data_IF_481043105995
#
_entry.id   IF_481043105995
#
_cell.length_a   1.000
_cell.length_b   1.000
_cell.length_c   1.000
_cell.angle_alpha   90.00
_cell.angle_beta   90.00
_cell.angle_gamma   90.00
#
_symmetry.space_group_name_H-M   'P 1'
#
loop_
_entity.id
_entity.type
_entity.pdbx_description
1 polymer ?
#
# COMPACT_ATOMS: atom_id res chain seq x y z
N UNK A 1 9.12 -0.93 11.58
CA UNK A 1 9.38 -0.18 10.34
C UNK A 1 7.97 0.82 10.01
N UNK A 2 7.99 1.83 11.02
CA UNK A 2 6.81 3.35 10.77
C UNK A 2 7.17 4.07 9.98
N UNK A 3 6.99 3.97 8.31
CA UNK A 3 7.13 4.62 7.07
C UNK A 3 5.82 6.07 7.10
N UNK A 4 4.75 5.42 7.61
CA UNK A 4 3.58 6.05 7.65
C UNK A 4 2.94 7.32 7.97
N UNK A 5 3.85 7.60 9.31
CA UNK A 5 3.24 8.08 10.03
C UNK A 5 3.59 10.06 9.36
N UNK A 6 4.41 10.17 8.79
CA UNK A 6 4.84 11.51 8.39
C UNK A 6 4.39 12.01 6.88
N UNK A 7 3.16 11.60 6.46
CA UNK A 7 3.00 12.09 4.78
C UNK A 7 2.12 13.19 4.86
N UNK A 8 1.85 14.20 5.94
CA UNK A 8 1.00 15.60 5.82
C UNK A 8 2.13 16.45 5.05
N UNK A 9 3.65 16.01 5.05
CA UNK A 9 4.18 17.10 4.05
C UNK A 9 3.90 16.20 2.69
N UNK A 10 2.59 15.58 2.06
CA UNK A 10 2.32 14.34 1.35
C UNK A 10 3.46 14.35 0.03
N UNK A 11 3.20 14.90 -0.53
CA UNK A 11 3.38 15.03 -1.92
C UNK A 11 4.81 14.57 -2.63
N UNK A 12 5.73 15.10 -2.26
CA UNK A 12 7.04 14.94 -2.69
C UNK A 12 6.97 13.41 -2.20
N UNK A 13 7.24 12.83 -1.02
CA UNK A 13 7.19 12.13 -0.80
C UNK A 13 6.57 10.28 -0.86
N UNK A 14 5.40 10.80 -1.41
CA UNK A 14 4.57 9.73 -1.86
C UNK A 14 5.17 9.55 -3.31
N UNK A 15 5.47 10.36 -4.10
CA UNK A 15 5.56 10.21 -5.73
C UNK A 15 7.31 9.03 -5.10
N UNK A 16 8.12 9.62 -4.41
CA UNK A 16 9.31 9.00 -4.03
C UNK A 16 8.92 7.16 -3.25
N UNK A 17 7.88 7.20 -2.86
CA UNK A 17 7.58 6.22 -1.88
C UNK A 17 7.20 5.06 -3.58
N UNK A 18 6.25 5.86 -3.80
CA UNK A 18 5.46 4.90 -5.34
C UNK A 18 6.40 4.49 -5.83
N UNK A 19 7.37 5.47 -6.84
CA UNK A 19 8.47 4.77 -7.59
C UNK A 19 9.39 3.61 -6.44
N UNK A 20 9.64 3.77 -5.10
CA UNK A 20 9.90 2.95 -4.89
C UNK A 20 9.62 1.79 -4.30
N UNK A 21 8.35 1.43 -4.27
CA UNK A 21 7.52 0.76 -4.33
C UNK A 21 7.41 -0.14 -5.98
N UNK A 22 6.88 0.74 -6.92
CA UNK A 22 7.05 0.08 -7.93
C UNK A 22 8.35 -0.35 -8.36
N UNK A 23 9.45 -0.30 -7.98
CA UNK A 23 10.59 -0.56 -9.06
C UNK A 23 11.03 -1.84 -7.74
N UNK A 24 10.62 -2.26 -6.35
CA UNK A 24 10.45 -2.82 -5.21
C UNK A 24 9.41 -4.10 -6.39
N UNK A 25 8.86 -3.98 -7.01
CA UNK A 25 7.91 -4.89 -7.81
C UNK A 25 8.69 -5.25 -8.73
N UNK A 26 9.69 -4.49 -9.70
CA UNK A 26 9.51 -5.43 -10.90
C UNK A 26 11.32 -6.32 -10.38
N UNK A 27 12.07 -6.11 -9.21
CA UNK A 27 12.90 -7.10 -8.62
C UNK A 27 12.42 -8.02 -7.62
N UNK A 28 11.46 -7.92 -6.72
CA UNK A 28 11.18 -8.35 -5.97
C UNK A 28 10.05 -10.11 -6.27
N UNK A 29 10.62 -11.26 -6.19
CA UNK A 29 10.27 -12.40 -6.24
C UNK A 29 9.23 -13.04 -4.92
N UNK A 30 10.12 -12.18 -3.64
CA UNK A 30 9.33 -13.07 -2.52
C UNK A 30 8.07 -12.49 -2.44
N UNK A 31 7.33 -13.50 -1.66
CA UNK A 31 5.66 -13.56 -1.64
C UNK A 31 5.36 -11.95 -0.83
N UNK A 32 5.99 -11.72 0.24
CA UNK A 32 6.13 -10.86 1.18
C UNK A 32 6.38 -8.90 0.91
N UNK A 33 7.49 -9.38 0.50
CA UNK A 33 7.78 -8.42 -0.32
C UNK A 33 7.01 -7.66 -1.33
N UNK A 34 6.35 -8.26 -2.16
CA UNK A 34 5.42 -8.31 -3.32
C UNK A 34 4.04 -7.86 -2.70
N UNK A 35 3.33 -8.70 -1.64
CA UNK A 35 2.40 -8.58 -0.94
C UNK A 35 2.40 -7.32 -0.70
N UNK A 36 3.29 -6.83 -0.10
CA UNK A 36 3.26 -5.93 1.26
C UNK A 36 3.56 -4.42 -0.08
N UNK A 37 4.39 -4.28 -1.03
CA UNK A 37 4.45 -3.06 -1.77
C UNK A 37 3.28 -2.73 -2.72
N UNK A 38 2.15 -3.97 -2.99
CA UNK A 38 0.98 -3.51 -3.50
C UNK A 38 0.13 -3.03 -2.43
N UNK A 39 0.07 -3.41 -1.68
CA UNK A 39 -0.63 -2.65 -0.19
C UNK A 39 -0.37 -1.15 -0.36
N UNK A 40 1.17 -0.99 0.24
CA UNK A 40 1.65 1.10 0.08
C UNK A 40 1.29 1.14 -1.23
N UNK A 41 1.30 0.75 -2.02
CA UNK A 41 0.74 1.17 -3.44
C UNK A 41 -0.36 1.46 -3.34
N UNK A 42 -1.46 0.50 -2.83
CA UNK A 42 -2.96 0.75 -3.00
C UNK A 42 -3.24 2.35 -1.89
N UNK A 43 -2.38 2.00 -0.47
CA UNK A 43 -2.55 3.07 -0.02
C UNK A 43 -2.27 4.71 -0.46
N UNK A 44 -1.13 4.86 -1.25
CA UNK A 44 -0.64 5.89 -1.73
C UNK A 44 -2.21 6.52 -2.68
N UNK A 45 -2.38 5.50 -3.84
CA UNK A 45 -4.05 5.63 -4.34
C UNK A 45 -4.83 6.42 -4.19
N UNK A 46 -5.18 5.76 -2.70
CA UNK A 46 -6.42 6.04 -2.23
C UNK A 46 -6.22 7.51 -1.66
N UNK A 47 -4.80 7.78 -0.65
CA UNK A 47 -4.31 9.28 -0.57
C UNK A 47 -4.40 10.15 -1.51
N UNK A 48 -4.20 9.57 -3.13
CA UNK A 48 -4.36 10.44 -4.37
C UNK A 48 -5.67 10.61 -4.88
N UNK A 49 -6.58 10.30 -4.08
CA UNK A 49 -8.34 10.05 -4.30
C UNK A 49 -8.42 9.08 -5.99
N UNK A 50 -7.14 8.34 -6.23
CA UNK A 50 -6.89 7.19 -7.54
C UNK A 50 -7.63 6.36 -6.74
N UNK A 51 -9.00 6.09 -6.38
CA UNK A 51 -9.38 4.49 -5.59
C UNK A 51 -9.36 3.43 -6.42
N UNK A 52 -9.43 3.66 -8.11
CA UNK A 52 -9.69 2.35 -8.93
C UNK A 52 -8.60 1.62 -8.90
N UNK A 53 -7.36 2.37 -8.81
CA UNK A 53 -5.89 2.04 -9.09
C UNK A 53 -5.61 1.93 -7.33
N UNK A 54 -6.06 2.03 -6.55
CA UNK A 54 -6.04 1.48 -5.26
C UNK A 54 -6.30 0.14 -5.31
N UNK A 55 -8.08 -0.26 -5.62
CA UNK A 55 -8.31 -1.38 -5.77
C UNK A 55 -7.68 -2.36 -6.46
N UNK A 56 -7.08 -2.01 -7.44
CA UNK A 56 -6.38 -2.97 -8.67
C UNK A 56 -5.02 -3.80 -7.65
N UNK A 57 -4.17 -2.27 -7.07
CA UNK A 57 -2.88 -3.23 -6.05
C UNK A 57 -3.63 -3.98 -5.22
N UNK A 58 -4.72 -3.61 -3.83
CA UNK A 58 -5.11 -4.40 -3.46
C UNK A 58 -5.38 -5.57 -3.76
N UNK A 59 -6.02 -6.04 -4.84
CA UNK A 59 -6.07 -7.15 -5.34
C UNK A 59 -5.23 -8.38 -5.55
N UNK A 60 -4.23 -7.41 -6.13
CA UNK A 60 -3.19 -7.89 -6.33
C UNK A 60 -2.37 -8.27 -5.09
N UNK A 61 -1.89 -7.85 -4.11
CA UNK A 61 -1.65 -7.99 -2.64
C UNK A 61 -2.04 -8.69 -2.00
N UNK A 62 -4.26 -9.34 -2.32
CA UNK A 62 -4.14 -10.44 -1.62
C UNK A 62 -3.89 -11.84 -2.03
N UNK A 63 -3.66 -11.75 -3.78
CA UNK A 63 -3.46 -12.73 -4.73
C UNK A 63 -1.66 -13.07 -4.01
N UNK A 64 -0.77 -12.29 -4.00
CA UNK A 64 0.54 -12.61 -3.48
C UNK A 64 0.40 -12.55 -2.10
N UNK A 65 -0.29 -12.25 -1.51
CA UNK A 65 -0.50 -12.37 0.08
C UNK A 65 -1.18 -13.59 0.61
N UNK A 66 -1.63 -14.61 -0.44
CA UNK A 66 -2.36 -15.49 0.53
C UNK A 66 -2.13 -16.45 1.03
N UNK A 67 -0.23 -16.46 1.05
CA UNK A 67 -0.05 -17.59 2.53
C UNK A 67 0.49 -16.60 3.84
N UNK A 68 0.29 -15.21 3.56
CA UNK A 68 0.73 -13.96 4.63
C UNK A 68 -0.77 -13.72 5.10
N UNK A 69 -1.18 -14.09 6.58
CA UNK A 69 -2.70 -13.79 6.85
C UNK A 69 -2.56 -12.09 7.15
N UNK A 70 -1.68 -11.88 8.03
CA UNK A 70 -1.32 -10.35 7.86
C UNK A 70 -1.51 -9.59 6.60
N UNK A 71 -1.09 -9.44 5.49
CA UNK A 71 -0.76 -8.82 4.34
C UNK A 71 -2.34 -9.36 3.45
N UNK A 72 -2.69 -10.51 3.75
CA UNK A 72 -4.54 -10.68 3.43
C UNK A 72 -5.28 -10.09 3.95
N UNK A 73 -5.10 -9.70 4.94
CA UNK A 73 -6.15 -8.91 5.79
C UNK A 73 -5.60 -7.26 5.79
N UNK A 74 -4.92 -7.53 6.07
CA UNK A 74 -4.33 -5.69 5.52
C UNK A 74 -5.04 -5.36 4.01
N UNK A 75 -4.58 -6.32 2.87
CA UNK A 75 -5.16 -5.95 0.97
C UNK A 75 -7.08 -6.31 1.27
N UNK A 76 -8.26 -7.04 2.01
CA UNK A 76 -9.09 -7.13 2.33
C UNK A 76 -9.58 -6.14 3.04
N UNK A 77 -8.93 -5.32 4.04
CA UNK A 77 -9.06 -3.71 4.48
C UNK A 77 -9.39 -2.58 3.43
N UNK A 78 -8.12 -2.88 2.91
CA UNK A 78 -8.10 -1.71 1.73
C UNK A 78 -8.90 -1.77 0.28
N UNK A 79 -9.69 -3.23 0.44
CA UNK A 79 -10.83 -3.31 -0.77
C UNK A 79 -12.13 -2.61 -0.34
N UNK A 80 -12.25 -3.31 1.06
CA UNK A 80 -13.71 -2.88 1.85
C UNK A 80 -13.71 -1.46 1.53
N UNK A 81 -12.63 -0.48 2.15
CA UNK A 81 -12.86 1.10 2.76
C UNK A 81 -10.90 1.72 2.10
N UNK A 82 -11.24 2.92 1.47
CA UNK A 82 -10.48 3.36 1.03
C UNK A 82 -9.51 3.47 2.77
N UNK A 83 -7.96 3.38 2.33
CA UNK A 83 -7.30 3.94 3.25
C UNK A 83 -7.14 5.34 4.17
N UNK A 84 -7.66 5.62 4.92
CA UNK A 84 -7.22 6.81 5.65
C UNK A 84 -5.78 6.48 6.74
N UNK A 85 -5.08 7.94 6.70
CA UNK A 85 -3.85 7.58 7.89
C UNK A 85 -4.78 8.01 9.00
N UNK A 86 -4.02 7.46 10.07
CA UNK A 86 -4.35 6.97 11.40
C UNK A 86 -4.60 8.76 11.61
N UNK A 87 -5.54 9.73 12.41
CA UNK A 87 -5.58 10.62 12.81
C UNK A 87 -4.42 11.06 13.93
N UNK A 88 -3.68 11.97 13.87
CA UNK A 88 -2.64 11.79 15.04
C UNK A 88 -3.26 12.08 16.43
N UNK A 89 -2.61 11.02 17.31
CA UNK A 89 -2.91 11.55 18.94
C UNK A 89 -2.74 12.93 19.18
N UNK A 90 -3.68 13.96 19.55
CA UNK A 90 -2.95 15.13 19.72
C UNK A 90 -2.69 15.31 21.24
#
# INVERSE_FOLDING_TARGET
MFILAQVATMNRDMQGARNYFERALEVAQEPKVVAWSHIYLGRIFDLQQSREAALNHYRAAKTAGGSLPEAKAAAERGLEQPYEPPASPQ
#
